data_IF_929747522753
#
_entry.id   IF_929747522753
#
_cell.length_a   1.000
_cell.length_b   1.000
_cell.length_c   1.000
_cell.angle_alpha   90.00
_cell.angle_beta   90.00
_cell.angle_gamma   90.00
#
_symmetry.space_group_name_H-M   'P 1'
#
loop_
_entity.id
_entity.type
_entity.pdbx_description
1 polymer ?
#
# COMPACT_ATOMS: atom_id res chain seq x y z
N UNK A 1 4.64 -9.95 -28.71
CA UNK A 1 4.51 -8.66 -27.49
C UNK A 1 5.64 -8.73 -26.18
N UNK A 2 6.81 -8.00 -26.47
CA UNK A 2 7.88 -7.99 -25.65
C UNK A 2 7.90 -7.39 -24.31
N UNK A 3 7.24 -8.01 -23.11
CA UNK A 3 7.05 -7.29 -21.79
C UNK A 3 8.33 -6.58 -21.43
N UNK A 4 8.94 -5.48 -21.40
CA UNK A 4 9.99 -4.43 -21.31
C UNK A 4 9.71 -4.66 -19.61
N UNK A 5 11.38 -5.46 -18.75
CA UNK A 5 10.98 -5.18 -17.57
C UNK A 5 11.74 -4.66 -16.93
N UNK A 6 11.67 -3.27 -16.85
CA UNK A 6 12.00 -2.28 -15.86
C UNK A 6 11.29 -0.81 -16.15
N UNK A 7 10.70 -0.56 -14.74
CA UNK A 7 10.09 0.84 -15.03
C UNK A 7 10.74 1.33 -13.46
N UNK A 8 10.99 2.71 -12.98
CA UNK A 8 11.35 2.96 -11.50
C UNK A 8 10.15 3.95 -11.28
N UNK A 9 9.49 4.01 -10.26
CA UNK A 9 8.79 4.97 -9.18
C UNK A 9 10.03 5.74 -8.40
N UNK A 10 9.64 6.97 -8.01
CA UNK A 10 10.50 7.79 -6.92
C UNK A 10 9.31 8.39 -5.74
N UNK A 11 9.92 8.00 -4.40
CA UNK A 11 9.28 8.57 -3.16
C UNK A 11 10.39 9.27 -2.74
N UNK A 12 10.10 10.54 -2.24
CA UNK A 12 10.70 11.12 -0.89
C UNK A 12 12.49 11.37 -1.17
N UNK A 13 12.67 11.62 -2.42
CA UNK A 13 14.27 12.07 -2.52
C UNK A 13 14.61 10.49 -3.33
N UNK A 14 14.15 9.36 -2.74
CA UNK A 14 14.59 8.01 -3.24
C UNK A 14 14.00 6.83 -4.79
N UNK A 15 14.79 6.46 -5.49
CA UNK A 15 14.41 5.87 -6.26
C UNK A 15 13.99 4.65 -5.93
N UNK A 16 12.37 4.12 -5.95
CA UNK A 16 11.87 2.82 -5.81
C UNK A 16 11.88 2.32 -7.11
N UNK A 17 12.37 0.96 -7.65
CA UNK A 17 12.21 0.14 -9.03
C UNK A 17 10.50 -0.07 -9.09
N UNK A 18 9.72 0.66 -9.81
CA UNK A 18 8.29 -0.64 -10.41
C UNK A 18 8.81 -1.69 -10.73
N UNK A 19 8.46 -2.29 -9.45
CA UNK A 19 8.51 -3.52 -9.59
C UNK A 19 7.82 -4.47 -10.12
N UNK A 20 7.40 -5.17 -11.37
CA UNK A 20 6.21 -5.64 -12.05
C UNK A 20 5.11 -6.20 -11.47
N UNK A 21 5.51 -6.65 -9.78
CA UNK A 21 4.27 -7.73 -9.18
C UNK A 21 3.32 -6.48 -8.23
N UNK A 22 4.16 -5.44 -8.37
CA UNK A 22 2.92 -4.22 -7.74
C UNK A 22 1.89 -3.93 -8.83
N UNK A 23 2.94 -3.59 -10.17
CA UNK A 23 2.13 -3.14 -11.51
C UNK A 23 0.84 -4.10 -11.39
N UNK A 24 0.95 -5.39 -11.17
CA UNK A 24 -0.04 -6.65 -12.00
C UNK A 24 -1.09 -6.83 -10.39
N UNK A 25 -0.94 -6.20 -9.18
CA UNK A 25 -1.97 -6.28 -8.07
C UNK A 25 -2.40 -5.09 -7.76
N UNK A 26 -2.16 -3.68 -8.63
CA UNK A 26 -2.32 -2.35 -8.13
C UNK A 26 -3.38 -1.77 -9.50
N UNK A 27 -4.75 -1.46 -9.30
CA UNK A 27 -5.52 -0.40 -10.22
C UNK A 27 -4.80 0.67 -10.27
N UNK A 28 -4.66 1.09 -9.45
CA UNK A 28 -4.51 2.67 -9.43
C UNK A 28 -3.15 2.81 -9.66
N UNK A 29 -1.64 2.08 -9.30
CA UNK A 29 -0.62 2.12 -10.47
C UNK A 29 -0.71 1.29 -11.58
N UNK A 30 -1.18 0.35 -12.20
CA UNK A 30 -1.52 0.30 -13.59
C UNK A 30 -2.06 1.66 -14.66
N UNK A 31 -3.12 2.21 -13.65
CA UNK A 31 -3.52 3.41 -14.98
C UNK A 31 -2.83 4.03 -15.00
N UNK A 32 -2.03 4.65 -13.80
CA UNK A 32 -1.13 5.93 -14.03
C UNK A 32 0.22 5.37 -15.28
N UNK A 33 0.47 3.94 -14.77
CA UNK A 33 1.21 3.66 -15.67
C UNK A 33 0.92 3.67 -17.70
N UNK A 34 -0.35 3.60 -17.81
CA UNK A 34 -1.17 3.46 -18.64
C UNK A 34 -1.21 5.10 -19.01
N UNK A 35 -1.41 5.80 -18.48
CA UNK A 35 -1.69 7.50 -18.76
C UNK A 35 -0.05 7.83 -18.82
N UNK A 36 1.21 7.51 -18.31
CA UNK A 36 2.26 7.94 -18.94
C UNK A 36 2.86 7.67 -20.30
N UNK A 37 2.09 8.21 -21.02
CA UNK A 37 3.07 8.38 -22.14
C UNK A 37 4.10 8.18 -22.41
N UNK A 38 5.47 8.02 -22.03
CA UNK A 38 6.81 8.36 -22.46
C UNK A 38 7.44 6.91 -21.42
N UNK A 39 8.05 6.33 -22.50
CA UNK A 39 8.61 5.40 -22.92
C UNK A 39 9.89 5.35 -21.93
N UNK A 40 10.54 5.99 -21.34
CA UNK A 40 12.37 6.16 -20.50
C UNK A 40 12.26 6.36 -19.23
N UNK A 41 11.43 6.65 -18.12
CA UNK A 41 11.08 6.46 -16.87
C UNK A 41 9.82 6.81 -16.17
N UNK A 42 8.75 6.29 -16.34
CA UNK A 42 7.26 6.60 -15.79
C UNK A 42 7.30 6.67 -14.14
N UNK A 43 7.70 8.30 -14.12
CA UNK A 43 7.43 8.49 -12.62
C UNK A 43 5.91 8.62 -11.93
N UNK A 44 5.37 7.75 -11.50
CA UNK A 44 4.40 7.67 -10.90
C UNK A 44 4.54 8.07 -9.44
N UNK A 45 3.69 9.16 -8.96
CA UNK A 45 4.31 10.29 -7.54
C UNK A 45 2.84 9.68 -6.81
N UNK A 46 2.81 8.80 -5.80
CA UNK A 46 1.67 8.31 -5.21
C UNK A 46 1.56 9.26 -3.86
N UNK A 47 1.63 10.58 -3.71
CA UNK A 47 1.57 11.56 -2.95
C UNK A 47 0.25 10.93 -2.41
N UNK A 48 0.57 11.45 -0.80
CA UNK A 48 -0.39 11.18 0.24
C UNK A 48 -0.61 9.79 0.82
N UNK A 49 -0.29 9.01 0.19
CA UNK A 49 -0.31 7.26 0.59
C UNK A 49 -0.41 7.64 2.55
N UNK A 50 -1.50 6.62 2.93
CA UNK A 50 -1.49 6.91 4.12
C UNK A 50 -0.63 6.16 4.60
N UNK A 51 -0.19 5.63 5.99
CA UNK A 51 1.22 4.97 6.80
C UNK A 51 3.09 5.16 5.97
N UNK A 52 2.92 6.25 4.94
CA UNK A 52 4.15 6.53 5.08
C UNK A 52 4.74 5.54 3.96
N UNK A 53 6.14 5.14 4.04
CA UNK A 53 6.69 3.95 3.25
C UNK A 53 6.84 3.11 4.45
N UNK A 54 6.36 2.55 5.45
CA UNK A 54 5.97 1.61 5.87
C UNK A 54 4.88 0.63 5.43
N UNK A 55 3.90 1.04 4.93
CA UNK A 55 2.50 0.96 3.88
C UNK A 55 3.06 0.44 2.84
N UNK A 56 4.04 1.02 2.08
CA UNK A 56 4.25 0.82 0.93
C UNK A 56 4.89 0.04 0.73
N UNK A 57 6.27 -0.53 1.52
CA UNK A 57 6.96 -1.37 1.53
C UNK A 57 6.30 -2.99 2.26
N UNK A 58 5.08 -3.48 3.14
CA UNK A 58 4.10 -4.32 3.52
C UNK A 58 3.53 -4.32 2.16
N UNK A 59 3.23 -3.61 1.25
CA UNK A 59 2.41 -3.70 0.17
C UNK A 59 3.25 -4.25 -0.70
N UNK A 60 4.31 -4.01 -1.22
CA UNK A 60 5.05 -4.25 -1.82
C UNK A 60 5.82 -5.87 -1.59
N UNK A 61 6.14 -6.22 0.06
CA UNK A 61 6.41 -7.39 0.40
C UNK A 61 5.34 -8.20 -0.27
N UNK A 62 3.73 -8.24 0.29
CA UNK A 62 3.05 -8.87 -0.42
C UNK A 62 2.55 -9.34 -1.69
N UNK A 63 2.95 -8.57 -2.76
CA UNK A 63 3.03 -8.35 -4.45
C UNK A 63 4.04 -9.31 -4.47
N UNK A 64 5.02 -9.21 -3.88
CA UNK A 64 6.36 -10.44 -3.93
C UNK A 64 6.12 -11.84 -3.92
N UNK A 65 5.04 -12.13 -2.93
CA UNK A 65 4.53 -13.09 -2.75
C UNK A 65 5.69 -13.47 -0.66
N UNK A 66 6.18 -12.22 -0.77
CA UNK A 66 6.64 -12.42 0.97
C UNK A 66 5.66 -12.69 1.73
N UNK A 67 5.64 -13.72 2.26
CA UNK A 67 4.62 -13.56 3.62
C UNK A 67 4.45 -12.24 4.70
N UNK A 68 3.37 -11.67 4.02
CA UNK A 68 3.22 -10.49 5.03
C UNK A 68 1.97 -11.10 6.28
N UNK A 69 2.29 -11.07 7.76
CA UNK A 69 1.75 -11.66 8.68
C UNK A 69 0.62 -10.25 8.54
N UNK A 70 -1.01 -10.88 8.81
CA UNK A 70 -1.99 -9.90 9.34
C UNK A 70 -1.98 -9.86 10.68
N UNK A 71 -1.64 -8.87 11.28
CA UNK A 71 -2.00 -8.58 13.02
C UNK A 71 -2.78 -7.10 13.17
N UNK A 72 -3.32 -7.57 14.06
CA UNK A 72 -3.75 -5.58 14.84
C UNK A 72 -3.03 -5.07 15.04
N UNK A 73 -1.37 -5.40 14.96
CA UNK A 73 -0.73 -4.15 14.94
C UNK A 73 -0.72 -3.30 13.59
N UNK A 74 -0.79 -4.05 12.30
CA UNK A 74 -0.58 -3.44 10.98
C UNK A 74 -1.90 -3.78 10.06
N UNK A 75 -3.06 -4.28 10.43
CA UNK A 75 -4.12 -4.32 9.24
C UNK A 75 -4.63 -3.09 8.90
N UNK A 76 -5.10 -1.95 9.65
CA UNK A 76 -4.93 -0.96 9.64
C UNK A 76 -4.42 0.07 8.16
N UNK A 77 -3.22 0.00 8.80
CA UNK A 77 -2.04 0.30 7.79
C UNK A 77 -2.04 -0.39 6.40
N UNK A 78 -2.53 -1.32 6.73
CA UNK A 78 -2.69 -2.79 5.31
C UNK A 78 -3.68 -2.56 4.17
N UNK A 79 -4.88 -1.97 5.48
CA UNK A 79 -6.21 -1.51 4.43
C UNK A 79 -6.28 -0.29 3.67
N UNK A 80 -5.85 0.81 4.42
CA UNK A 80 -5.13 2.35 4.12
C UNK A 80 -4.76 1.58 2.68
N UNK A 81 -3.25 1.32 2.91
CA UNK A 81 -2.42 1.20 1.46
C UNK A 81 -3.62 0.04 0.44
N UNK A 82 -3.97 -0.57 0.82
CA UNK A 82 -4.49 -1.47 0.11
C UNK A 82 -5.67 -1.06 -0.81
N UNK A 83 -6.55 -0.15 0.10
CA UNK A 83 -7.25 0.46 -0.59
C UNK A 83 -6.65 1.46 -1.52
N UNK A 84 -6.17 2.52 -1.12
CA UNK A 84 -5.09 3.85 -1.47
C UNK A 84 -4.55 3.41 -3.12
N UNK A 85 -4.01 2.36 -3.35
CA UNK A 85 -3.75 1.46 -4.41
C UNK A 85 -4.35 1.06 -5.30
N UNK A 86 -5.73 0.15 -4.37
CA UNK A 86 -6.38 -0.13 -5.57
C UNK A 86 -6.47 -1.47 -5.93
N UNK A 87 -6.02 -1.98 -4.39
CA UNK A 87 -5.81 -3.47 -4.41
C UNK A 87 -6.72 -4.66 -4.13
N UNK A 88 -7.64 -4.59 -4.97
CA UNK A 88 -9.00 -5.51 -5.12
C UNK A 88 -8.84 -6.71 -5.75
N UNK A 89 -10.19 -7.81 -5.15
CA UNK A 89 -10.26 -9.16 -6.28
C UNK A 89 -10.31 -8.97 -7.50
N UNK A 90 -11.13 -7.76 -8.04
CA UNK A 90 -10.74 -7.38 -9.78
C UNK A 90 -9.62 -7.48 -10.41
N UNK A 91 -8.84 -6.83 -9.44
CA UNK A 91 -7.38 -6.08 -9.96
C UNK A 91 -6.43 -7.79 -10.26
N UNK A 92 -6.38 -8.02 -8.91
CA UNK A 92 -5.86 -9.54 -8.70
C UNK A 92 -6.55 -10.87 -8.03
N UNK A 93 -6.78 -12.23 -8.33
CA UNK A 93 -7.37 -13.14 -7.21
C UNK A 93 -6.54 -12.93 -5.20
N UNK A 94 -6.95 -13.27 -4.37
CA UNK A 94 -6.49 -13.26 -3.22
C UNK A 94 -5.63 -12.03 -3.14
N UNK A 95 -6.41 -10.42 -3.09
CA UNK A 95 -5.44 -9.37 -3.38
C UNK A 95 -5.32 -9.35 -1.89
N UNK A 96 -4.91 -8.09 -1.20
CA UNK A 96 -4.48 -7.62 -0.20
C UNK A 96 -5.65 -6.96 0.55
N UNK A 97 -6.73 -6.14 -0.08
CA UNK A 97 -7.56 -5.75 0.43
C UNK A 97 -8.52 -6.90 1.02
N UNK A 98 -8.63 -8.00 0.34
CA UNK A 98 -9.93 -9.13 0.83
C UNK A 98 -9.26 -9.58 2.10
N UNK A 99 -7.87 -10.07 1.99
CA UNK A 99 -7.06 -10.76 3.19
C UNK A 99 -7.56 -9.69 4.40
N UNK A 100 -7.40 -8.32 4.29
CA UNK A 100 -7.64 -7.47 5.82
C UNK A 100 -8.66 -7.38 5.77
N UNK A 101 -9.62 -7.90 4.91
CA UNK A 101 -11.26 -7.51 5.35
C UNK A 101 -11.53 -8.82 6.13
N UNK A 102 -11.29 -9.52 6.10
CA UNK A 102 -11.68 -10.94 6.14
C UNK A 102 -10.46 -11.20 7.69
N UNK A 103 -9.33 -10.76 7.88
CA UNK A 103 -9.08 -10.46 9.67
C UNK A 103 -9.79 -9.45 9.88
N UNK A 104 -10.26 -8.35 9.74
CA UNK A 104 -11.63 -7.57 9.87
C UNK A 104 -12.37 -8.15 10.68
N UNK A 105 -12.83 -8.99 9.93
CA UNK A 105 -14.23 -9.89 10.29
C UNK A 105 -14.52 -10.65 11.16
N UNK A 106 -12.75 -11.70 11.40
CA UNK A 106 -12.79 -12.47 12.09
C UNK A 106 -11.78 -12.31 13.65
N UNK A 107 -11.16 -11.55 13.06
CA UNK A 107 -10.44 -10.89 14.44
C UNK A 107 -10.51 -9.59 15.21
N UNK A 108 -11.29 -8.40 14.51
CA UNK A 108 -11.27 -7.40 14.94
C UNK A 108 -12.55 -7.60 15.76
N UNK A 109 -13.73 -7.61 14.45
CA UNK A 109 -15.02 -7.18 14.52
C UNK A 109 -15.76 -7.68 15.86
N UNK A 110 -15.20 -9.43 16.19
CA UNK A 110 -15.64 -10.00 17.44
C UNK A 110 -15.20 -9.62 18.72
N UNK A 111 -13.90 -8.38 18.83
CA UNK A 111 -13.81 -8.14 20.09
C UNK A 111 -13.34 -7.12 20.18
N UNK A 112 -14.16 -6.08 20.46
CA UNK A 112 -14.12 -4.71 21.02
C UNK A 112 -12.55 -4.00 21.48
N UNK A 113 -11.77 -4.72 22.42
CA UNK A 113 -10.43 -4.68 22.50
C UNK A 113 -9.65 -4.65 21.52
N UNK A 114 -9.66 -5.25 20.43
CA UNK A 114 -8.91 -5.68 19.04
C UNK A 114 -9.65 -3.82 18.61
N UNK A 115 -10.66 -3.84 18.52
CA UNK A 115 -10.97 -2.73 17.59
C UNK A 115 -10.79 -1.30 18.33
N UNK A 116 -10.67 -1.25 19.78
CA UNK A 116 -9.89 -0.03 19.99
C UNK A 116 -8.59 -0.08 20.10
N UNK A 117 -8.00 -0.89 20.31
CA UNK A 117 -6.33 -1.01 20.01
C UNK A 117 -5.92 -0.56 18.58
N UNK A 118 -6.71 -1.11 17.12
CA UNK A 118 -6.63 -0.31 16.19
C UNK A 118 -6.39 0.69 16.22
N UNK A 119 -7.62 1.16 16.49
CA UNK A 119 -7.63 3.13 16.73
C UNK A 119 -6.70 3.81 17.26
N UNK A 120 -6.40 3.02 18.53
CA UNK A 120 -5.01 4.28 19.05
C UNK A 120 -4.26 4.18 18.31
N UNK A 121 -3.81 2.66 17.57
CA UNK A 121 -2.54 2.83 16.37
C UNK A 121 -2.97 3.74 15.01
N UNK A 122 -4.18 3.54 14.77
CA UNK A 122 -4.72 5.00 13.60
C UNK A 122 -4.17 6.16 14.17
N UNK A 123 -4.36 6.68 15.55
CA UNK A 123 -3.88 7.94 16.07
C UNK A 123 -2.45 8.24 15.68
N UNK A 124 -1.88 7.00 16.42
CA UNK A 124 -0.52 7.16 16.66
C UNK A 124 0.11 7.51 14.69
N UNK A 125 -0.43 6.92 14.16
CA UNK A 125 0.17 6.97 12.57
C UNK A 125 0.11 8.21 12.47
N UNK A 126 -1.43 9.07 12.53
CA UNK A 126 -1.89 10.04 11.94
C UNK A 126 -1.13 11.74 12.43
N UNK A 127 -0.65 11.05 14.37
CA UNK A 127 0.16 12.02 14.34
C UNK A 127 1.65 12.03 14.32
N UNK A 128 1.85 11.05 14.01
CA UNK A 128 3.43 10.81 13.07
C UNK A 128 3.30 12.22 11.78
N UNK A 129 2.43 10.95 10.96
CA UNK A 129 2.09 12.24 9.67
C UNK A 129 2.01 13.70 10.00
N UNK A 130 1.57 14.00 11.13
CA UNK A 130 1.37 15.68 11.12
C UNK A 130 2.79 15.96 11.40
N UNK A 131 3.40 15.36 12.18
CA UNK A 131 4.74 16.15 12.85
C UNK A 131 5.71 15.85 11.80
N UNK A 132 6.05 15.20 11.12
CA UNK A 132 6.83 14.68 9.95
C UNK A 132 6.38 16.41 8.60
N UNK A 133 5.22 16.35 8.56
CA UNK A 133 4.76 17.48 7.48
C UNK A 133 5.03 19.24 7.98
N UNK A 134 4.70 19.06 9.49
CA UNK A 134 5.50 20.22 10.29
C UNK A 134 6.78 20.53 10.68
N UNK A 135 7.53 19.51 10.30
CA UNK A 135 9.38 19.72 10.57
C UNK A 135 9.82 19.73 9.22
N UNK A 136 9.35 19.66 7.98
CA UNK A 136 9.88 20.02 6.19
C UNK A 136 9.53 21.57 6.08
N UNK A 137 9.29 22.30 7.02
CA UNK A 137 9.07 24.19 6.65
C UNK A 137 10.69 24.27 7.21
#
# INVERSE_FOLDING_TARGET
>A
MGVDADRNIFWEGQTYKVKFPLVSRSGRIRKLLLEAKDTKVSRINLIGLPGGSDASELAEKFCYGVNVEITISNVALLRCVARFIEMTEDISKKNLEIHTEEFFKDAVFPKISNSISILHRCEHYYRYLKKSILLAD
#
